data_IF_183215715968
#
_entry.id   IF_183215715968
#
_cell.length_a   1.000
_cell.length_b   1.000
_cell.length_c   1.000
_cell.angle_alpha   90.00
_cell.angle_beta   90.00
_cell.angle_gamma   90.00
#
_symmetry.space_group_name_H-M   'P 1'
#
loop_
_entity.id
_entity.type
_entity.pdbx_description
1 polymer ?
#
# COMPACT_ATOMS: atom_id res chain seq x y z
N UNK A 1 -14.62 24.86 -9.76
CA UNK A 1 -15.11 23.33 -9.61
C UNK A 1 -15.14 23.83 -8.11
N UNK A 2 -16.38 23.57 -7.30
CA UNK A 2 -16.53 24.03 -5.73
C UNK A 2 -15.86 22.70 -4.93
N UNK A 3 -14.76 22.92 -4.45
CA UNK A 3 -14.16 22.09 -3.26
C UNK A 3 -15.14 21.10 -2.64
N UNK A 4 -15.00 19.71 -3.07
CA UNK A 4 -14.82 18.88 -2.44
C UNK A 4 -14.13 18.85 -1.80
N UNK A 5 -13.68 18.45 -0.33
CA UNK A 5 -12.20 18.87 0.75
C UNK A 5 -11.91 17.12 0.39
N UNK A 6 -10.62 17.39 -0.24
CA UNK A 6 -9.88 15.89 -0.53
C UNK A 6 -9.52 15.44 0.60
N UNK A 7 -9.89 13.64 1.25
CA UNK A 7 -9.78 13.39 2.57
C UNK A 7 -8.08 13.37 2.96
N UNK A 8 -8.01 13.25 3.98
CA UNK A 8 -6.54 12.44 4.59
C UNK A 8 -6.08 11.54 4.16
N UNK A 9 -4.89 11.47 3.34
CA UNK A 9 -4.42 10.15 2.74
C UNK A 9 -3.43 9.33 3.77
N UNK A 10 -3.99 8.19 4.28
CA UNK A 10 -2.54 7.43 4.58
C UNK A 10 -2.27 6.34 3.24
N UNK A 11 -1.17 6.70 2.65
CA UNK A 11 -0.57 6.04 1.97
C UNK A 11 0.73 4.70 2.69
N UNK A 12 0.59 3.71 2.36
CA UNK A 12 1.45 2.75 2.65
C UNK A 12 2.28 2.19 2.10
N UNK A 13 3.73 2.26 2.14
CA UNK A 13 5.03 2.18 1.22
C UNK A 13 5.33 1.92 1.80
N UNK A 14 6.61 0.56 0.53
CA UNK A 14 6.96 -0.02 1.02
C UNK A 14 7.59 -1.12 -0.14
N UNK A 15 8.08 -1.79 0.04
CA UNK A 15 8.62 -3.17 -0.89
C UNK A 15 7.10 -4.31 -0.89
N UNK A 16 6.49 -4.41 -1.73
CA UNK A 16 5.87 -5.91 -1.76
C UNK A 16 5.71 -6.67 -0.79
N UNK A 17 5.01 -7.85 -0.55
CA UNK A 17 5.36 -8.93 0.48
C UNK A 17 5.98 -8.25 2.07
N UNK A 18 6.16 -7.12 2.24
CA UNK A 18 6.37 -6.63 3.67
C UNK A 18 5.52 -6.42 5.04
N UNK A 19 4.38 -6.82 4.44
CA UNK A 19 3.25 -7.05 5.16
C UNK A 19 2.00 -5.97 5.35
N UNK A 20 2.11 -5.02 3.89
CA UNK A 20 1.28 -3.58 4.08
C UNK A 20 -0.58 -3.72 4.21
N UNK A 21 -0.39 -5.42 3.28
CA UNK A 21 -2.23 -5.81 3.13
C UNK A 21 -2.62 -6.25 4.64
N UNK A 22 -1.28 -6.82 5.70
CA UNK A 22 -2.27 -6.68 7.04
C UNK A 22 -2.48 -5.80 7.80
N UNK A 23 -1.62 -4.60 7.57
CA UNK A 23 -1.41 -3.45 8.66
C UNK A 23 -2.71 -2.60 7.27
N UNK A 24 -2.65 -2.70 6.12
CA UNK A 24 -3.80 -1.64 5.73
C UNK A 24 -5.59 -2.86 6.37
N UNK A 25 -5.40 -3.47 6.09
CA UNK A 25 -6.61 -4.73 6.79
C UNK A 25 -7.00 -4.09 8.40
N UNK A 26 -5.67 -4.01 8.99
CA UNK A 26 -5.95 -3.39 10.69
C UNK A 26 -6.55 -2.35 10.42
N UNK A 27 -5.84 -1.37 9.68
CA UNK A 27 -6.25 0.18 9.48
C UNK A 27 -8.27 0.36 9.61
N UNK A 28 -8.36 -0.33 8.37
CA UNK A 28 -9.77 -0.45 8.08
C UNK A 28 -10.39 -0.94 9.12
N UNK A 29 -10.29 -1.96 10.11
CA UNK A 29 -10.97 -1.88 11.67
C UNK A 29 -11.32 -0.67 12.36
N UNK A 30 -10.65 0.52 12.04
CA UNK A 30 -10.66 1.77 13.04
C UNK A 30 -11.92 2.53 12.46
N UNK A 31 -12.63 3.16 12.96
CA UNK A 31 -13.57 4.56 12.67
C UNK A 31 -13.39 5.21 12.02
N UNK A 32 -14.20 5.74 10.84
CA UNK A 32 -13.59 7.00 10.06
C UNK A 32 -12.73 6.79 8.92
N UNK A 33 -12.34 5.25 8.62
CA UNK A 33 -11.10 4.84 7.98
C UNK A 33 -11.61 3.99 6.70
N UNK A 34 -11.43 4.47 5.51
CA UNK A 34 -11.54 3.36 4.46
C UNK A 34 -10.58 2.55 3.85
N UNK A 35 -10.24 1.59 3.48
CA UNK A 35 -9.23 1.01 2.79
C UNK A 35 -9.86 0.89 1.23
N UNK A 36 -8.50 0.70 0.42
CA UNK A 36 -9.18 0.55 -1.04
C UNK A 36 -8.47 -0.06 -1.36
N UNK A 37 -7.36 -0.23 -0.85
CA UNK A 37 -6.09 -1.52 -1.94
C UNK A 37 -5.12 -0.87 -2.40
N UNK A 38 -4.52 -1.07 -3.56
CA UNK A 38 -3.65 -0.83 -4.48
C UNK A 38 -4.20 -0.02 -5.67
N UNK A 39 -4.53 1.21 -4.78
CA UNK A 39 -5.06 2.65 -6.37
C UNK A 39 -4.51 2.41 -7.73
N UNK A 40 -2.80 2.28 -6.81
CA UNK A 40 -2.50 2.45 -8.48
C UNK A 40 -2.50 1.68 -9.68
N UNK A 41 -2.92 0.23 -9.19
CA UNK A 41 -2.97 -0.83 -10.04
C UNK A 41 -4.85 -0.46 -10.47
N UNK A 42 -5.79 0.04 -10.11
CA UNK A 42 -7.11 0.22 -10.40
C UNK A 42 -7.48 0.34 -11.80
N UNK A 43 -6.61 1.47 -12.31
CA UNK A 43 -6.99 2.00 -13.73
C UNK A 43 -7.03 0.73 -14.43
N UNK A 44 -6.20 -0.26 -14.55
CA UNK A 44 -5.68 -1.66 -15.71
C UNK A 44 -6.45 -2.04 -14.96
N UNK A 45 -6.52 -2.78 -13.87
CA UNK A 45 -6.71 -4.04 -13.01
C UNK A 45 -8.43 -4.21 -13.04
N UNK A 46 -8.81 -3.33 -12.41
CA UNK A 46 -10.27 -2.63 -11.72
C UNK A 46 -11.06 -2.15 -13.72
N UNK A 47 -10.84 -1.33 -13.72
CA UNK A 47 -11.47 -0.65 -15.29
C UNK A 47 -11.58 -1.31 -16.29
N UNK A 48 -10.12 -1.38 -16.54
CA UNK A 48 -10.34 -2.25 -18.51
C UNK A 48 -10.48 -3.39 -17.94
N UNK A 49 -9.61 -4.47 -16.88
CA UNK A 49 -10.04 -5.84 -16.89
C UNK A 49 -10.81 -6.50 -16.00
N UNK A 50 -11.60 -5.20 -15.58
CA UNK A 50 -12.73 -6.25 -14.35
C UNK A 50 -12.60 -7.38 -13.27
N UNK A 51 -10.97 -6.86 -12.80
CA UNK A 51 -10.98 -7.91 -12.27
C UNK A 51 -11.42 -8.18 -10.20
N UNK A 52 -11.50 -8.94 -9.79
CA UNK A 52 -12.26 -8.98 -8.44
C UNK A 52 -11.99 -8.34 -7.41
N UNK A 53 -13.09 -6.96 -6.88
CA UNK A 53 -12.85 -6.44 -5.46
C UNK A 53 -12.57 -7.36 -4.30
N UNK A 54 -12.10 -6.98 -3.33
CA UNK A 54 -11.97 -7.50 -2.40
C UNK A 54 -13.09 -7.88 -1.57
N UNK A 55 -14.39 -7.27 -2.05
CA UNK A 55 -15.67 -7.86 -1.74
C UNK A 55 -16.04 -9.40 -1.98
N UNK A 56 -15.15 -9.89 -3.36
CA UNK A 56 -15.46 -10.93 -4.34
C UNK A 56 -16.01 -10.19 -5.34
N UNK A 57 -16.82 -9.51 -5.61
CA UNK A 57 -17.68 -9.27 -6.88
C UNK A 57 -16.24 -8.51 -7.92
N UNK A 58 -16.91 -8.99 -9.34
CA UNK A 58 -16.66 -7.94 -10.48
C UNK A 58 -16.13 -6.20 -10.04
N UNK A 59 -15.52 -5.60 -10.36
CA UNK A 59 -15.14 -4.33 -10.23
C UNK A 59 -16.03 -3.45 -10.89
N UNK A 60 -16.85 -3.63 -12.07
CA UNK A 60 -17.79 -2.98 -12.40
C UNK A 60 -19.62 -3.60 -11.52
N UNK A 61 -19.19 -5.01 -11.08
CA UNK A 61 -20.37 -5.40 -10.14
C UNK A 61 -20.45 -5.01 -8.68
N UNK A 62 -19.45 -4.44 -8.83
CA UNK A 62 -18.99 -3.79 -6.87
C UNK A 62 -19.77 -2.51 -6.87
N UNK A 63 -20.90 -2.96 -6.26
CA UNK A 63 -22.02 -1.07 -5.73
C UNK A 63 -20.75 -0.32 -5.19
N UNK A 64 -19.48 0.06 -4.46
CA UNK A 64 -19.01 0.78 -3.99
C UNK A 64 -18.08 1.51 -4.83
N UNK A 65 -17.21 0.77 -6.04
CA UNK A 65 -16.71 1.39 -6.58
C UNK A 65 -17.54 1.48 -8.12
N UNK A 66 -18.42 1.50 -7.96
CA UNK A 66 -19.67 1.61 -9.35
C UNK A 66 -20.13 3.11 -8.48
N UNK A 67 -20.54 3.48 -7.16
CA UNK A 67 -20.71 4.84 -7.36
C UNK A 67 -19.51 5.56 -6.87
N UNK A 68 -18.12 5.30 -6.31
CA UNK A 68 -17.32 6.01 -6.37
C UNK A 68 -16.71 6.61 -8.11
N UNK A 69 -17.49 5.48 -9.32
CA UNK A 69 -16.77 5.93 -10.45
C UNK A 69 -17.92 6.75 -10.99
N UNK A 70 -19.13 6.63 -10.28
CA UNK A 70 -20.45 7.95 -10.85
C UNK A 70 -19.73 9.42 -10.32
N UNK A 71 -19.09 9.04 -8.81
CA UNK A 71 -19.15 10.57 -7.64
C UNK A 71 -17.79 11.29 -8.71
N UNK A 72 -16.65 10.06 -8.99
CA UNK A 72 -15.66 10.64 -9.70
C UNK A 72 -15.57 11.66 -10.73
N UNK A 73 -16.07 10.68 -11.76
CA UNK A 73 -16.25 10.99 -13.65
C UNK A 73 -17.25 11.20 -13.95
N UNK A 74 -19.32 10.62 -13.15
CA UNK A 74 -19.97 10.08 -13.86
C UNK A 74 -20.04 8.79 -14.50
N UNK A 75 -19.38 7.86 -13.84
CA UNK A 75 -19.46 6.88 -14.33
C UNK A 75 -18.10 6.24 -15.00
N UNK A 76 -17.37 5.08 -14.81
CA UNK A 76 -16.28 4.72 -15.38
C UNK A 76 -15.72 5.00 -16.91
N UNK A 77 -17.14 4.64 -17.71
CA UNK A 77 -16.98 4.63 -18.99
C UNK A 77 -16.82 5.98 -19.79
N UNK A 78 -17.04 7.26 -18.79
CA UNK A 78 -16.57 8.70 -18.98
C UNK A 78 -15.16 8.52 -18.80
N UNK A 79 -14.40 7.78 -18.08
CA UNK A 79 -13.14 8.33 -17.99
C UNK A 79 -11.90 7.87 -19.02
N UNK A 80 -11.16 8.49 -19.74
CA UNK A 80 -10.25 8.38 -20.69
C UNK A 80 -9.36 7.79 -20.33
N UNK A 81 -9.49 6.55 -19.35
CA UNK A 81 -8.54 5.47 -19.07
C UNK A 81 -6.63 5.25 -19.62
N UNK A 82 -7.16 5.31 -20.92
CA UNK A 82 -5.50 5.46 -21.97
C UNK A 82 -5.03 7.00 -21.45
N UNK A 83 -5.66 8.22 -21.33
CA UNK A 83 -4.98 9.16 -20.77
C UNK A 83 -4.13 9.01 -19.43
N UNK A 84 -4.67 8.14 -19.02
CA UNK A 84 -4.33 7.86 -17.02
C UNK A 84 -3.79 6.85 -17.03
N UNK A 85 -3.09 6.20 -18.43
CA UNK A 85 -2.25 5.60 -18.40
C UNK A 85 -0.99 5.65 -19.29
N UNK A 86 -1.07 6.52 -19.42
CA UNK A 86 -0.40 7.49 -20.99
C UNK A 86 0.25 8.61 -19.76
N UNK A 87 -0.10 9.12 -18.93
CA UNK A 87 0.47 10.11 -17.97
C UNK A 87 0.76 9.16 -16.86
N UNK A 88 0.55 8.03 -16.54
CA UNK A 88 1.21 7.46 -15.68
C UNK A 88 2.73 6.76 -16.17
N UNK A 89 2.23 6.55 -16.88
CA UNK A 89 4.09 6.21 -18.20
C UNK A 89 4.53 7.42 -18.03
N UNK A 90 4.19 8.75 -18.33
CA UNK A 90 5.29 10.20 -18.31
C UNK A 90 5.71 10.27 -17.04
N UNK A 91 5.01 10.34 -15.96
CA UNK A 91 5.37 10.96 -14.55
C UNK A 91 5.63 9.53 -13.31
N UNK A 92 5.14 8.48 -13.48
CA UNK A 92 5.16 7.95 -12.17
C UNK A 92 5.52 6.68 -12.69
N UNK A 93 6.81 6.59 -12.57
CA UNK A 93 8.39 5.06 -12.98
C UNK A 93 8.98 5.70 -11.86
N UNK A 94 9.64 4.82 -11.20
CA UNK A 94 10.88 4.35 -10.02
C UNK A 94 11.98 5.38 -11.09
N UNK A 95 12.29 5.21 -11.91
CA UNK A 95 13.61 5.93 -12.55
C UNK A 95 12.71 7.70 -12.43
N UNK A 96 11.79 7.79 -12.58
CA UNK A 96 11.59 9.50 -12.69
C UNK A 96 11.62 9.86 -10.84
N UNK A 97 11.73 9.42 -10.20
CA UNK A 97 11.78 9.30 -8.41
C UNK A 97 12.74 10.86 -8.22
N UNK A 98 14.15 10.92 -9.55
CA UNK A 98 15.30 11.67 -9.28
C UNK A 98 14.44 13.28 -9.18
N UNK A 99 13.84 13.13 -10.58
CA UNK A 99 12.73 14.37 -11.52
C UNK A 99 12.06 14.79 -10.01
N UNK A 100 11.18 14.24 -9.46
CA UNK A 100 9.92 14.25 -8.69
C UNK A 100 10.30 14.64 -7.65
N UNK A 101 11.83 14.06 -7.20
CA UNK A 101 12.13 14.67 -5.59
C UNK A 101 12.99 16.34 -5.82
N UNK A 102 13.64 16.63 -7.56
CA UNK A 102 13.34 17.94 -7.14
C UNK A 102 12.93 19.27 -7.10
N UNK A 103 13.68 20.28 -6.23
CA UNK A 103 12.84 21.59 -6.01
C UNK A 103 11.93 22.23 -6.94
N UNK A 104 12.22 22.05 -8.52
CA UNK A 104 11.41 22.65 -9.48
C UNK A 104 11.51 21.48 -10.41
N UNK A 105 10.32 21.13 -11.20
CA UNK A 105 9.62 20.73 -12.15
C UNK A 105 9.92 21.08 -13.10
N UNK A 106 10.67 20.35 -14.41
CA UNK A 106 10.12 21.25 -15.74
C UNK A 106 8.82 21.40 -15.88
N UNK A 107 8.48 22.40 -16.74
CA UNK A 107 7.06 22.66 -17.02
C UNK A 107 6.17 21.87 -17.82
N UNK A 108 6.59 20.90 -18.71
CA UNK A 108 5.93 19.73 -19.22
C UNK A 108 5.59 18.78 -18.26
N UNK A 109 6.45 18.36 -17.72
CA UNK A 109 6.06 17.29 -16.20
C UNK A 109 5.36 17.86 -15.22
N UNK A 110 5.58 19.10 -15.00
CA UNK A 110 4.47 19.63 -13.86
C UNK A 110 2.70 19.62 -14.44
N UNK A 111 2.55 19.85 -16.13
CA UNK A 111 1.52 19.74 -16.66
C UNK A 111 1.07 18.53 -16.24
N UNK A 112 1.86 17.23 -16.96
CA UNK A 112 1.10 15.97 -17.16
C UNK A 112 1.15 15.42 -15.64
N UNK A 113 2.09 15.77 -14.37
CA UNK A 113 1.87 15.51 -13.14
C UNK A 113 0.65 16.36 -12.62
N UNK A 114 -0.02 17.55 -12.96
CA UNK A 114 -1.31 18.48 -12.36
C UNK A 114 -2.25 17.31 -12.55
N UNK A 115 -2.36 17.10 -14.04
CA UNK A 115 -3.53 16.39 -14.50
C UNK A 115 -3.69 14.96 -13.90
N UNK A 116 -2.22 14.14 -13.87
CA UNK A 116 -2.62 12.90 -13.39
C UNK A 116 -2.29 12.67 -11.70
N UNK A 117 -2.47 13.61 -11.02
CA UNK A 117 -2.91 13.58 -9.72
C UNK A 117 -4.39 14.42 -9.65
N UNK A 118 -5.15 15.24 -10.04
CA UNK A 118 -5.99 15.38 -10.57
C UNK A 118 -7.10 14.38 -10.44
N UNK A 119 -6.92 13.33 -11.41
CA UNK A 119 -7.57 11.87 -11.26
C UNK A 119 -7.75 11.18 -9.97
N UNK A 120 -6.69 11.19 -9.47
CA UNK A 120 -6.36 10.86 -8.05
C UNK A 120 -7.21 11.35 -7.01
N UNK A 121 -6.90 12.95 -7.37
CA UNK A 121 -7.36 13.57 -5.80
C UNK A 121 -9.21 13.28 -5.86
N UNK A 122 -9.96 13.43 -7.33
CA UNK A 122 -11.13 13.26 -7.87
C UNK A 122 -11.85 11.65 -7.07
N UNK A 123 -10.69 10.61 -7.31
CA UNK A 123 -11.06 9.21 -6.55
C UNK A 123 -11.27 9.49 -5.10
N UNK A 124 -9.99 9.64 -4.78
CA UNK A 124 -9.89 9.94 -3.24
C UNK A 124 -11.29 10.57 -2.71
N UNK A 125 -11.71 11.85 -3.30
CA UNK A 125 -13.00 12.63 -2.49
C UNK A 125 -14.16 11.72 -2.63
N UNK A 126 -14.12 11.19 -4.01
CA UNK A 126 -15.29 10.21 -3.78
C UNK A 126 -15.42 9.00 -3.53
N UNK A 127 -14.23 8.28 -3.12
CA UNK A 127 -14.17 7.48 -2.22
C UNK A 127 -14.55 7.81 -0.65
N UNK A 128 -14.05 9.48 -0.20
CA UNK A 128 -14.19 9.74 1.43
C UNK A 128 -15.84 9.84 1.25
N UNK A 129 -16.32 10.22 0.06
CA UNK A 129 -18.18 10.77 0.10
C UNK A 129 -18.71 9.72 -0.05
N UNK A 130 -18.54 8.51 -0.70
CA UNK A 130 -18.93 7.87 -0.87
C UNK A 130 -19.29 6.27 0.68
N UNK A 131 -18.06 6.47 1.18
CA UNK A 131 -17.48 5.45 1.93
C UNK A 131 -18.78 6.57 3.32
N UNK A 132 -18.26 8.01 3.36
CA UNK A 132 -18.56 8.49 5.02
C UNK A 132 -17.67 8.61 5.72
N UNK A 133 -15.97 8.44 4.97
CA UNK A 133 -15.01 8.43 5.80
C UNK A 133 -14.31 9.25 5.51
N UNK A 134 -13.81 9.64 6.76
CA UNK A 134 -12.89 11.08 6.45
C UNK A 134 -11.44 10.72 5.91
N UNK A 135 -10.53 9.54 6.57
CA UNK A 135 -9.46 9.03 6.11
C UNK A 135 -9.69 7.71 5.25
N UNK A 136 -8.92 7.69 3.99
CA UNK A 136 -8.64 6.75 2.71
C UNK A 136 -6.96 6.32 3.50
N UNK A 137 -7.45 4.50 3.16
CA UNK A 137 -5.79 4.03 3.04
C UNK A 137 -5.92 3.79 1.80
N UNK A 138 -4.57 3.86 1.07
CA UNK A 138 -4.19 3.60 -0.07
C UNK A 138 -3.04 2.48 -0.09
N UNK A 139 -2.88 1.37 -0.04
CA UNK A 139 -1.78 0.24 -0.37
C UNK A 139 -1.11 0.31 -1.47
N UNK A 140 -0.71 1.09 -2.08
CA UNK A 140 -0.23 0.88 -3.74
C UNK A 140 1.27 1.07 -3.39
N UNK A 141 2.16 1.03 -2.68
CA UNK A 141 3.30 0.66 -1.81
C UNK A 141 4.67 1.28 -2.98
N UNK A 142 3.92 2.11 -4.10
CA UNK A 142 5.08 2.43 -5.09
C UNK A 142 5.71 3.90 -4.81
N UNK A 143 6.79 4.09 -4.54
CA UNK A 143 7.23 4.66 -3.91
C UNK A 143 7.15 6.30 -5.04
N UNK A 144 6.99 5.65 -6.39
CA UNK A 144 7.01 6.89 -7.64
C UNK A 144 5.50 7.99 -7.13
N UNK A 145 4.38 7.08 -6.74
CA UNK A 145 3.31 7.07 -6.71
C UNK A 145 3.00 7.79 -5.82
N UNK A 146 4.03 7.81 -4.52
CA UNK A 146 3.99 8.66 -3.34
C UNK A 146 4.90 10.19 -3.54
N UNK A 147 5.69 10.27 -4.43
CA UNK A 147 6.83 10.99 -4.94
C UNK A 147 5.79 11.73 -5.72
N UNK A 148 4.67 11.80 -6.82
CA UNK A 148 3.84 12.21 -7.38
C UNK A 148 2.68 12.92 -6.77
N UNK A 149 1.96 12.28 -5.72
CA UNK A 149 1.11 12.73 -4.35
C UNK A 149 1.67 13.90 -3.51
N UNK A 150 2.88 14.07 -3.20
CA UNK A 150 3.22 14.88 -2.35
C UNK A 150 3.04 16.46 -3.29
N UNK A 151 3.03 16.28 -4.46
CA UNK A 151 3.19 17.52 -5.29
C UNK A 151 1.57 18.26 -5.16
N UNK A 152 0.66 17.48 -4.55
CA UNK A 152 -0.88 18.31 -4.62
C UNK A 152 -1.07 19.21 -3.97
N UNK A 153 -1.16 20.06 -3.43
CA UNK A 153 -1.31 21.18 -2.42
C UNK A 153 -2.86 21.04 -1.50
N UNK A 154 -3.49 20.16 -2.00
CA UNK A 154 -4.85 19.93 -1.40
C UNK A 154 -4.73 18.93 -0.76
N UNK A 155 -4.06 17.47 -0.74
CA UNK A 155 -4.12 16.56 -0.12
C UNK A 155 -3.02 16.50 0.95
N UNK A 156 -3.66 16.46 2.34
CA UNK A 156 -2.92 15.65 3.61
C UNK A 156 -2.47 14.18 3.42
N UNK A 157 -1.21 14.45 3.36
CA UNK A 157 -0.57 13.17 2.69
C UNK A 157 -0.11 12.21 3.34
N UNK A 158 -0.25 11.32 4.53
CA UNK A 158 0.69 10.87 5.39
C UNK A 158 1.18 9.32 5.04
N UNK A 159 2.58 9.29 4.80
CA UNK A 159 3.32 8.36 4.46
C UNK A 159 3.55 6.97 6.07
N UNK A 160 2.90 5.73 5.65
CA UNK A 160 3.41 4.97 6.83
C UNK A 160 4.34 3.47 6.10
N UNK A 161 5.68 3.74 5.96
CA UNK A 161 6.67 3.23 5.96
C UNK A 161 6.36 1.62 6.17
N UNK A 162 6.05 0.34 5.50
CA UNK A 162 6.22 -0.82 6.43
C UNK A 162 7.52 -1.67 5.66
N UNK A 163 8.42 -1.44 6.32
CA UNK A 163 9.36 -2.13 6.27
C UNK A 163 9.45 -4.19 7.17
N UNK A 164 9.79 -4.90 6.22
CA UNK A 164 9.94 -6.35 6.71
C UNK A 164 11.38 -6.16 6.26
N UNK A 165 11.78 -7.59 7.28
CA UNK A 165 13.51 -8.41 6.90
C UNK A 165 13.81 -8.87 5.56
N UNK A 166 14.64 -8.08 4.65
CA UNK A 166 14.95 -8.35 3.44
C UNK A 166 14.92 -9.78 2.91
N UNK A 167 15.34 -10.75 3.89
CA UNK A 167 15.30 -12.23 3.75
C UNK A 167 13.95 -12.85 3.60
N UNK A 168 12.85 -12.59 4.59
CA UNK A 168 11.43 -12.82 4.28
C UNK A 168 11.13 -12.07 3.15
N UNK A 169 11.05 -11.04 2.43
CA UNK A 169 10.92 -10.39 1.74
C UNK A 169 11.20 -11.10 0.18
N UNK A 170 12.49 -11.25 -0.18
CA UNK A 170 13.14 -12.45 -0.79
C UNK A 170 12.45 -13.42 -1.10
N UNK A 171 12.48 -14.08 0.36
CA UNK A 171 11.63 -15.57 -0.03
C UNK A 171 10.40 -15.42 0.00
N UNK A 172 9.78 -14.57 -0.04
CA UNK A 172 8.17 -14.57 -0.02
C UNK A 172 8.04 -14.09 -1.43
N UNK A 173 8.68 -13.28 -2.49
CA UNK A 173 9.06 -13.17 -3.36
C UNK A 173 9.39 -14.10 -4.54
N UNK A 174 10.07 -15.38 -4.21
CA UNK A 174 10.80 -16.90 -4.69
C UNK A 174 9.62 -17.92 -5.06
N UNK A 175 8.08 -17.34 -3.98
CA UNK A 175 7.18 -18.32 -3.93
C UNK A 175 6.25 -18.40 -5.13
N UNK A 176 5.94 -19.02 -5.62
CA UNK A 176 4.62 -19.16 -6.17
C UNK A 176 3.37 -18.66 -5.56
N UNK A 177 2.39 -17.93 -5.50
CA UNK A 177 1.31 -17.18 -5.27
C UNK A 177 0.02 -17.08 -6.31
N UNK A 178 -1.07 -18.02 -6.02
CA UNK A 178 -1.59 -17.90 -6.75
C UNK A 178 -2.89 -16.44 -6.88
N UNK A 179 -3.08 -15.94 -8.06
CA UNK A 179 -3.63 -14.52 -8.05
C UNK A 179 -5.55 -14.97 -8.46
N UNK A 180 -6.23 -15.18 -7.03
CA UNK A 180 -8.06 -15.46 -7.29
C UNK A 180 -8.98 -14.48 -7.84
N UNK A 181 -8.29 -13.18 -7.76
CA UNK A 181 -8.46 -11.70 -8.27
C UNK A 181 -8.59 -12.02 -10.51
N UNK A 182 -7.35 -12.97 -10.93
CA UNK A 182 -7.57 -12.56 -12.35
C UNK A 182 -8.59 -13.62 -12.84
N UNK A 183 -9.21 -12.76 -14.02
CA UNK A 183 -10.07 -13.74 -15.14
C UNK A 183 -9.97 -15.27 -15.36
N UNK A 184 -8.10 -15.26 -15.66
CA UNK A 184 -7.82 -16.49 -15.96
C UNK A 184 -6.82 -17.21 -14.70
N UNK A 185 -6.72 -18.71 -14.95
CA UNK A 185 -5.57 -19.02 -13.62
C UNK A 185 -4.25 -17.94 -14.14
N UNK A 186 -3.63 -17.50 -12.49
CA UNK A 186 -2.34 -16.57 -12.87
C UNK A 186 -1.64 -16.40 -11.82
N UNK A 187 -0.76 -16.40 -11.62
CA UNK A 187 0.27 -16.02 -10.99
C UNK A 187 1.04 -14.80 -10.69
N UNK A 188 1.20 -14.39 -8.92
CA UNK A 188 1.71 -13.05 -8.83
C UNK A 188 3.40 -13.60 -9.14
N UNK A 189 3.74 -12.16 -9.62
CA UNK A 189 5.22 -11.88 -10.40
C UNK A 189 5.94 -12.76 -9.42
N UNK A 190 7.64 -13.10 -9.82
CA UNK A 190 8.52 -14.06 -8.66
C UNK A 190 9.78 -12.93 -9.02
N UNK A 191 10.38 -13.17 -8.09
CA UNK A 191 12.16 -12.29 -8.28
C UNK A 191 13.36 -13.13 -7.64
N UNK A 192 13.94 -13.82 -8.27
CA UNK A 192 15.47 -13.73 -7.89
C UNK A 192 15.70 -13.10 -6.60
N UNK A 193 16.47 -13.90 -5.97
CA UNK A 193 16.76 -13.36 -4.53
C UNK A 193 17.56 -12.08 -4.54
N UNK A 194 18.70 -12.00 -5.80
CA UNK A 194 19.33 -10.52 -6.24
C UNK A 194 18.52 -9.54 -6.63
N UNK A 195 17.34 -9.75 -7.25
CA UNK A 195 16.06 -8.86 -7.75
C UNK A 195 15.44 -8.43 -6.66
N UNK A 196 15.00 -9.21 -5.89
CA UNK A 196 14.27 -9.08 -4.50
C UNK A 196 14.83 -8.11 -3.72
N UNK A 197 16.11 -8.32 -3.74
CA UNK A 197 17.07 -7.52 -2.26
C UNK A 197 17.20 -5.98 -3.58
N UNK A 198 17.56 -6.19 -4.79
CA UNK A 198 17.63 -4.75 -5.48
C UNK A 198 16.45 -3.77 -5.37
N UNK A 199 15.20 -4.40 -5.56
CA UNK A 199 13.93 -3.72 -5.45
C UNK A 199 13.93 -3.30 -3.68
N UNK A 200 13.89 -3.98 -3.20
CA UNK A 200 13.82 -4.12 -1.81
C UNK A 200 15.27 -2.79 -1.25
N UNK A 201 15.85 -2.47 -1.40
CA UNK A 201 17.18 -1.31 -1.50
C UNK A 201 15.93 -0.11 -2.56
N UNK A 202 15.62 -0.46 -3.24
CA UNK A 202 15.52 0.65 -4.28
C UNK A 202 13.96 1.30 -3.69
N UNK A 203 13.02 0.93 -3.14
CA UNK A 203 11.85 1.13 -2.48
C UNK A 203 12.12 1.68 -1.50
N UNK A 204 12.90 1.35 -0.48
CA UNK A 204 13.33 1.72 1.06
C UNK A 204 13.77 2.88 0.87
N UNK A 205 14.87 3.21 -0.04
CA UNK A 205 15.83 4.19 0.02
C UNK A 205 14.72 5.31 -0.67
N UNK A 206 13.83 4.69 -1.29
CA UNK A 206 13.07 6.20 -1.87
C UNK A 206 12.08 6.24 -1.15
N UNK A 207 11.45 5.78 -0.18
CA UNK A 207 10.80 7.11 1.23
C UNK A 207 11.33 7.03 2.12
N UNK A 208 13.13 7.04 2.08
CA UNK A 208 13.70 7.70 3.28
C UNK A 208 13.81 8.99 2.57
N UNK A 209 14.17 8.66 1.34
CA UNK A 209 14.16 10.17 0.52
C UNK A 209 13.12 10.60 0.60
N UNK A 210 11.66 10.55 0.71
CA UNK A 210 10.58 10.92 0.64
C UNK A 210 10.08 11.75 1.99
N UNK A 211 10.83 10.63 3.47
CA UNK A 211 10.79 11.46 3.76
C UNK A 211 12.00 12.47 4.29
N UNK A 212 13.00 12.69 3.74
CA UNK A 212 14.00 13.80 4.22
C UNK A 212 13.44 14.64 3.14
N UNK A 213 12.73 14.67 2.00
CA UNK A 213 12.13 15.57 1.23
C UNK A 213 10.60 16.08 2.10
N UNK A 214 10.44 16.03 3.37
CA UNK A 214 9.47 17.12 4.27
C UNK A 214 7.96 15.84 4.08
N UNK A 215 8.10 15.03 3.66
CA UNK A 215 6.62 14.74 3.09
C UNK A 215 6.41 13.26 5.17
N UNK A 216 5.58 13.57 5.72
CA UNK A 216 5.21 13.48 7.09
C UNK A 216 5.65 11.62 6.88
N UNK A 217 6.04 10.94 7.57
CA UNK A 217 6.35 9.05 7.32
C UNK A 217 6.80 8.91 8.86
N UNK A 218 6.02 7.91 8.76
CA UNK A 218 6.23 7.37 9.91
C UNK A 218 6.50 5.45 9.55
N UNK A 219 7.66 4.97 9.66
CA UNK A 219 8.40 3.89 9.87
C UNK A 219 7.98 2.86 10.62
N UNK A 220 7.32 1.73 10.30
CA UNK A 220 6.90 0.81 10.89
C UNK A 220 6.93 -0.63 10.40
N UNK A 221 7.85 -1.46 11.47
CA UNK A 221 8.51 -2.71 11.03
C UNK A 221 7.44 -3.91 11.33
N UNK A 222 7.12 -4.47 10.38
CA UNK A 222 6.18 -5.57 9.99
C UNK A 222 6.28 -6.82 11.62
N UNK A 223 6.97 -6.96 11.48
CA UNK A 223 7.49 -7.94 12.81
C UNK A 223 6.91 -7.20 14.32
N UNK A 224 7.04 -5.85 14.25
CA UNK A 224 5.98 -5.12 15.53
C UNK A 224 4.46 -5.06 15.22
N UNK A 225 4.65 -4.94 14.86
CA UNK A 225 3.31 -4.94 14.41
C UNK A 225 2.65 -6.42 14.49
N UNK A 226 2.90 -7.50 13.95
CA UNK A 226 2.55 -8.54 14.64
C UNK A 226 2.97 -9.43 16.29
N UNK A 227 4.08 -8.77 16.40
CA UNK A 227 4.18 -8.86 18.39
C UNK A 227 3.01 -8.06 19.21
N UNK A 228 3.03 -7.28 18.64
CA UNK A 228 2.57 -5.94 19.43
C UNK A 228 0.91 -5.36 18.37
N UNK A 229 0.19 -5.76 17.96
CA UNK A 229 -1.15 -4.87 16.85
C UNK A 229 -1.41 -3.81 17.75
N UNK A 230 -2.09 -4.14 18.81
CA UNK A 230 -2.73 -2.59 19.12
C UNK A 230 -1.68 -1.62 19.19
N UNK A 231 -0.74 -1.99 19.66
CA UNK A 231 0.60 -1.01 20.00
C UNK A 231 0.68 -0.21 19.04
N UNK A 232 1.01 -1.12 17.89
CA UNK A 232 1.55 -0.51 15.98
C UNK A 232 0.68 -0.10 15.86
N UNK A 233 -1.32 -0.60 15.61
CA UNK A 233 -1.80 0.39 15.22
C UNK A 233 -2.40 1.52 16.04
N UNK A 234 -2.06 1.75 17.45
CA UNK A 234 -2.54 3.00 18.25
C UNK A 234 -0.89 3.96 18.42
N UNK A 235 -0.09 3.52 17.44
CA UNK A 235 0.87 4.34 17.44
C UNK A 235 0.66 5.13 15.68
N UNK A 236 0.09 4.27 14.95
CA UNK A 236 -0.20 4.40 13.75
C UNK A 236 -1.31 5.33 13.46
N UNK A 237 -3.13 5.21 14.15
CA UNK A 237 -3.72 6.14 14.48
C UNK A 237 -3.46 7.68 14.88
N UNK A 238 -2.92 7.85 15.48
CA UNK A 238 -1.73 8.87 16.96
C UNK A 238 -1.47 9.99 14.96
N UNK A 239 -0.50 9.14 14.66
CA UNK A 239 0.33 9.65 13.20
C UNK A 239 -0.68 10.01 12.26
N UNK A 240 -1.41 9.24 12.14
CA UNK A 240 -2.54 9.98 10.91
C UNK A 240 -3.40 10.47 11.90
N UNK A 241 -3.72 11.06 13.12
CA UNK A 241 -4.48 11.54 13.73
C UNK A 241 -6.16 11.54 13.09
N UNK A 242 -5.76 9.95 14.08
CA UNK A 242 -7.42 9.18 13.77
C UNK A 242 -7.70 9.15 15.07
N UNK A 243 -9.02 9.48 15.49
CA UNK A 243 -9.51 9.33 16.98
C UNK A 243 -9.65 7.85 17.23
N UNK A 244 -9.07 7.13 18.73
CA UNK A 244 -8.85 6.44 18.65
C UNK A 244 -9.38 6.53 20.52
N UNK A 245 -10.54 5.95 20.63
CA UNK A 245 -10.79 6.37 22.14
C UNK A 245 -10.53 5.01 22.98
N UNK A 246 -9.32 5.43 23.47
CA UNK A 246 -8.34 4.89 24.33
C UNK A 246 -7.33 3.50 23.78
N UNK A 247 -6.70 2.92 23.59
CA UNK A 247 -5.91 1.82 22.89
C UNK A 247 -7.08 0.69 22.75
N UNK A 248 -8.56 0.57 22.83
CA UNK A 248 -9.26 -1.04 23.05
C UNK A 248 -9.48 -0.81 21.32
N UNK A 249 -8.94 -1.78 20.42
CA UNK A 249 -9.76 -2.28 19.42
C UNK A 249 -10.45 -3.12 19.63
N UNK A 250 -11.67 -3.18 19.91
CA UNK A 250 -12.40 -4.20 19.82
C UNK A 250 -12.71 -5.27 18.79
N UNK A 251 -12.16 -5.39 17.92
CA UNK A 251 -11.80 -5.86 16.73
C UNK A 251 -10.68 -7.19 16.88
N UNK A 252 -9.62 -6.51 17.63
CA UNK A 252 -8.33 -7.13 18.18
C UNK A 252 -8.48 -8.45 19.11
N UNK A 253 -8.31 -9.18 19.79
CA UNK A 253 -8.26 -10.23 20.52
C UNK A 253 -6.79 -11.06 21.04
N UNK A 254 -6.26 -11.09 21.86
CA UNK A 254 -5.40 -12.21 22.39
C UNK A 254 -5.40 -13.88 23.14
N UNK A 255 -5.56 -14.71 22.39
CA UNK A 255 -6.15 -15.80 22.48
C UNK A 255 -4.71 -16.92 22.86
N UNK A 256 -4.11 -17.07 23.86
CA UNK A 256 -3.29 -18.51 24.05
C UNK A 256 -1.99 -18.40 23.35
N UNK A 257 -1.68 -16.68 23.67
CA UNK A 257 -0.19 -16.33 23.27
C UNK A 257 -0.37 -16.08 21.83
N UNK A 258 -1.30 -15.98 21.11
CA UNK A 258 -1.76 -15.62 19.81
C UNK A 258 -2.77 -14.42 19.25
N UNK A 259 -2.12 -13.26 19.17
CA UNK A 259 -3.27 -12.17 18.26
C UNK A 259 -4.07 -12.74 16.93
N UNK A 260 -4.87 -11.78 17.56
CA UNK A 260 -6.37 -12.00 16.63
C UNK A 260 -7.18 -11.02 15.68
N UNK A 261 -7.04 -11.17 14.74
CA UNK A 261 -8.07 -9.58 14.43
C UNK A 261 -9.72 -10.54 13.53
N UNK A 262 -10.02 -9.50 13.96
CA UNK A 262 -11.74 -9.69 13.43
C UNK A 262 -11.96 -8.53 11.83
N UNK A 263 -11.66 -9.45 10.99
CA UNK A 263 -11.88 -8.70 9.59
C UNK A 263 -13.31 -8.69 8.53
N UNK A 264 -13.30 -7.54 8.51
CA UNK A 264 -14.73 -7.28 7.68
C UNK A 264 -14.58 -7.60 5.90
N UNK A 265 -15.42 -7.25 5.19
CA UNK A 265 -15.30 -7.17 4.22
C UNK A 265 -14.92 -5.95 3.69
N UNK A 266 -13.76 -5.91 2.64
CA UNK A 266 -13.29 -4.60 2.44
C UNK A 266 -13.15 -4.49 0.89
N UNK A 267 -13.49 -3.44 0.32
CA UNK A 267 -14.04 -2.90 -1.10
C UNK A 267 -12.43 -2.29 -1.65
N UNK A 268 -11.19 -3.46 -1.57
CA UNK A 268 -10.07 -3.46 -2.30
C UNK A 268 -9.82 -3.59 -3.87
N UNK A 269 -9.20 -2.15 -4.48
CA UNK A 269 -9.21 -2.20 -5.85
C UNK A 269 -8.16 -3.81 -6.48
N UNK A 270 -7.23 -3.55 -5.74
CA UNK A 270 -6.15 -4.49 -6.05
C UNK A 270 -5.19 -5.51 -4.85
N UNK A 271 -4.72 -6.20 -4.45
CA UNK A 271 -3.40 -6.45 -3.87
C UNK A 271 -3.09 -7.57 -3.41
N UNK A 272 -2.37 -8.35 -2.45
CA UNK A 272 -2.41 -9.59 -2.18
C UNK A 272 -3.69 -10.16 -1.79
N UNK A 273 -4.05 -11.90 -2.14
CA UNK A 273 -4.82 -12.57 -1.98
C UNK A 273 -5.76 -12.54 -0.02
N UNK A 274 -4.81 -12.06 0.68
CA UNK A 274 -5.26 -11.95 2.04
C UNK A 274 -6.19 -11.10 1.96
N UNK A 275 -6.66 -9.97 1.08
CA UNK A 275 -7.45 -8.76 0.72
C UNK A 275 -9.33 -9.63 1.00
N UNK A 276 -9.04 -10.93 0.28
CA UNK A 276 -10.18 -10.99 0.41
C UNK A 276 -10.97 -12.06 1.78
N UNK A 277 -9.84 -12.44 2.53
CA UNK A 277 -10.37 -12.99 3.90
C UNK A 277 -11.00 -12.04 5.02
N UNK A 278 -11.86 -12.81 5.57
CA UNK A 278 -12.77 -12.17 6.84
C UNK A 278 -13.22 -13.04 7.86
N UNK A 279 -13.42 -12.33 8.35
CA UNK A 279 -13.69 -13.30 9.84
C UNK A 279 -12.79 -12.60 10.91
N UNK A 280 -12.66 -14.06 12.06
CA UNK A 280 -11.28 -14.31 12.68
C UNK A 280 -10.11 -14.71 11.94
N UNK A 281 -9.14 -13.56 12.37
CA UNK A 281 -8.00 -14.31 11.56
C UNK A 281 -6.77 -14.07 12.67
N UNK A 282 -5.61 -15.24 12.11
CA UNK A 282 -4.34 -14.96 13.59
C UNK A 282 -3.27 -14.31 12.71
N UNK A 283 -2.64 -13.24 13.36
CA UNK A 283 -1.89 -12.23 13.00
C UNK A 283 -0.54 -13.18 13.73
N UNK A 284 0.08 -13.44 12.39
CA UNK A 284 1.05 -14.61 13.15
C UNK A 284 2.50 -14.26 12.43
N UNK A 285 3.79 -14.09 12.82
CA UNK A 285 4.60 -13.96 12.47
C UNK A 285 5.70 -15.15 10.99
N UNK A 286 5.51 -14.70 9.81
CA UNK A 286 6.22 -15.79 9.00
C UNK A 286 7.57 -16.18 9.00
N UNK A 287 8.18 -16.62 9.85
CA UNK A 287 9.75 -16.82 9.72
C UNK A 287 10.02 -18.08 8.96
N UNK A 288 9.32 -18.99 8.32
CA UNK A 288 10.03 -19.64 7.89
C UNK A 288 10.34 -19.60 6.69
N UNK A 289 11.35 -18.33 5.80
CA UNK A 289 12.45 -18.22 5.42
C UNK A 289 13.55 -18.75 6.17
N UNK A 290 13.57 -18.27 7.92
CA UNK A 290 14.47 -18.90 8.62
C UNK A 290 15.11 -20.32 8.37
N UNK A 291 14.21 -21.10 8.36
CA UNK A 291 14.57 -22.62 7.97
C UNK A 291 14.43 -23.34 6.24
N UNK A 292 13.78 -22.61 5.75
CA UNK A 292 13.79 -22.95 4.44
C UNK A 292 14.36 -22.40 2.98
N UNK A 293 14.95 -21.07 3.52
CA UNK A 293 15.22 -20.13 2.46
C UNK A 293 16.90 -20.76 2.62
N UNK A 294 17.23 -21.28 1.38
CA UNK A 294 19.28 -21.50 0.96
C UNK A 294 20.06 -21.07 1.53
N UNK A 295 21.08 -21.41 2.19
CA UNK A 295 21.97 -20.39 2.78
C UNK A 295 22.80 -19.38 2.09
N UNK A 296 23.23 -19.98 0.80
CA UNK A 296 23.55 -19.03 -0.12
C UNK A 296 22.61 -17.54 -0.47
N UNK A 297 21.08 -18.02 -0.77
CA UNK A 297 20.13 -17.01 -1.14
C UNK A 297 20.07 -16.22 -0.06
N UNK A 298 20.08 -16.99 1.28
CA UNK A 298 20.35 -15.72 2.73
C UNK A 298 21.43 -14.61 2.61
N UNK A 299 22.92 -15.50 2.29
CA UNK A 299 23.86 -14.81 2.64
C UNK A 299 23.80 -13.30 1.29
N UNK A 300 23.72 -14.08 0.01
CA UNK A 300 23.53 -12.84 -0.81
C UNK A 300 22.67 -11.45 -0.61
N UNK A 301 21.09 -11.84 -0.36
CA UNK A 301 20.37 -11.10 0.00
C UNK A 301 20.82 -10.09 1.14
N UNK A 302 21.67 -10.64 2.43
CA UNK A 302 21.78 -10.14 3.43
C UNK A 302 23.07 -9.26 3.34
N UNK A 303 23.96 -9.65 2.41
CA UNK A 303 24.94 -9.05 1.75
C UNK A 303 24.54 -7.64 0.88
N UNK A 304 23.82 -7.38 0.03
CA UNK A 304 22.96 -6.84 -0.77
C UNK A 304 22.49 -6.08 -0.11
N UNK A 305 21.93 -6.01 1.21
CA UNK A 305 21.04 -5.34 1.75
C UNK A 305 21.59 -4.55 2.91
N UNK A 306 22.49 -4.92 3.37
CA UNK A 306 23.19 -5.08 4.85
C UNK A 306 23.26 -3.24 5.23
N UNK A 307 23.18 -2.06 4.69
CA UNK A 307 23.58 -0.60 5.32
C UNK A 307 21.95 -0.52 5.75
N UNK A 308 21.14 -0.49 4.52
CA UNK A 308 19.31 -0.52 5.16
C UNK A 308 18.99 -1.17 6.27
N UNK A 309 19.65 -2.95 5.91
CA UNK A 309 18.93 -3.64 6.98
C UNK A 309 19.66 -3.68 8.47
N UNK A 310 20.57 -3.18 8.73
CA UNK A 310 20.93 -2.61 9.75
C UNK A 310 20.43 -1.43 10.21
N UNK A 311 20.28 -0.39 9.44
CA UNK A 311 19.67 0.57 9.64
C UNK A 311 18.29 0.77 10.13
N UNK A 312 17.54 -0.29 9.85
CA UNK A 312 16.06 -0.58 10.07
C UNK A 312 15.81 -1.47 11.22
N UNK A 313 17.00 -1.61 12.21
CA UNK A 313 17.45 -2.99 13.31
C UNK A 313 17.36 -4.04 13.24
N UNK A 314 17.55 -4.76 11.74
CA UNK A 314 17.06 -6.29 11.44
C UNK A 314 18.86 -6.75 12.01
N UNK A 315 19.01 -7.73 12.45
CA UNK A 315 20.33 -8.62 12.95
C UNK A 315 20.97 -8.87 11.70
N UNK A 316 22.18 -8.91 11.28
CA UNK A 316 23.06 -8.83 10.72
C UNK A 316 23.23 -10.57 10.24
N UNK A 317 23.56 -11.01 11.51
CA UNK A 317 23.04 -12.35 10.95
C UNK A 317 21.61 -13.09 11.25
N UNK A 318 20.77 -14.06 10.84
CA UNK A 318 19.53 -14.77 11.48
C UNK A 318 20.39 -15.67 12.49
N UNK A 319 19.72 -15.48 13.41
CA UNK A 319 19.52 -16.10 14.70
C UNK A 319 19.09 -17.28 14.70
#
# INVERSE_FOLDING_TARGET
>A
VTGVPVPRLIYLGGLGRSGSTLVERLLAGLPGVCSVGEVVHMWQRGVVQDERCGCGESFSGCAFWRDVGAAAFGGWAQLDVERVTALRAAVDRTRHIPLLAAPALRPAIRSDLAEYLGYYARVYSAIAEVSGCPVVVDSSKHASLAFCLRWHAGLDLRVVHVVRDSRAVAFSWARQVSRPDAATPSYMARYSPTAAAGHWNAQNGAFQLLASEGVPTLRVRYEDVVAAPATALARIAEFAGIATDGHDFGFLSAEGGTSWARLGVAHTASGNPMRFTTGKVAIRRDDRWRTAMPPSHRRTVTALTLPLLARYGYPRRAA
#
